data_IF_981229305459
#
_entry.id   IF_981229305459
#
_cell.length_a   1.000
_cell.length_b   1.000
_cell.length_c   1.000
_cell.angle_alpha   90.00
_cell.angle_beta   90.00
_cell.angle_gamma   90.00
#
_symmetry.space_group_name_H-M   'P 1'
#
loop_
_entity.id
_entity.type
_entity.pdbx_description
1 polymer ?
#
# COMPACT_ATOMS: atom_id res chain seq x y z
N UNK A 1 21.65 -4.13 -3.42
CA UNK A 1 21.83 -2.83 -4.75
C UNK A 1 22.80 -2.26 -5.04
N UNK A 2 23.49 -2.25 -3.77
CA UNK A 2 24.42 -0.82 -3.39
C UNK A 2 26.22 -1.73 -4.13
N UNK A 3 26.32 -2.53 -4.65
CA UNK A 3 26.69 -3.27 -4.84
C UNK A 3 27.23 -3.36 -6.73
N UNK A 4 25.70 -3.00 -7.02
CA UNK A 4 25.41 -2.75 -8.44
C UNK A 4 24.67 -1.51 -9.01
N UNK A 5 25.27 -0.87 -7.99
CA UNK A 5 24.68 0.90 -8.49
C UNK A 5 25.59 1.30 -9.76
N UNK A 6 26.79 1.26 -9.83
CA UNK A 6 27.48 2.10 -10.63
C UNK A 6 26.85 1.20 -12.49
N UNK A 7 26.60 -0.12 -12.51
CA UNK A 7 26.26 -0.49 -13.50
C UNK A 7 24.73 -0.12 -13.78
N UNK A 8 24.03 0.41 -13.22
CA UNK A 8 22.23 0.69 -13.40
C UNK A 8 22.80 2.24 -14.21
N UNK A 9 21.82 2.51 -15.10
CA UNK A 9 21.58 3.16 -15.98
C UNK A 9 20.96 4.38 -15.02
N UNK A 10 19.71 3.82 -13.94
CA UNK A 10 19.51 5.24 -13.06
C UNK A 10 19.76 4.36 -11.85
N UNK A 11 20.11 5.43 -10.63
CA UNK A 11 20.57 4.76 -8.84
C UNK A 11 19.15 4.04 -8.48
N UNK A 12 18.24 4.04 -9.11
CA UNK A 12 16.77 3.66 -8.28
C UNK A 12 16.73 1.88 -8.70
N UNK A 13 15.63 1.17 -8.43
CA UNK A 13 14.85 0.21 -8.72
C UNK A 13 12.99 0.99 -8.73
N UNK A 14 12.03 0.46 -9.15
CA UNK A 14 10.67 0.35 -9.76
C UNK A 14 10.31 -1.29 -8.85
N UNK A 15 9.28 -1.10 -8.20
CA UNK A 15 8.20 -2.91 -7.82
C UNK A 15 6.81 -2.19 -7.71
N UNK A 16 6.17 -3.01 -8.87
CA UNK A 16 4.88 -3.00 -9.27
C UNK A 16 4.64 -4.68 -8.81
N UNK A 17 3.03 -4.72 -8.03
CA UNK A 17 2.70 -5.67 -7.81
C UNK A 17 1.40 -6.18 -8.93
N UNK A 18 0.79 -6.74 -9.47
CA UNK A 18 -0.59 -7.03 -9.89
C UNK A 18 -1.47 -6.88 -8.96
N UNK A 19 -3.03 -6.85 -8.92
CA UNK A 19 -3.80 -7.60 -8.26
C UNK A 19 -4.19 -8.97 -8.89
N UNK A 20 -3.39 -9.82 -8.19
CA UNK A 20 -4.03 -11.31 -8.69
C UNK A 20 -4.03 -11.92 -7.41
N UNK A 21 -4.71 -12.37 -6.83
CA UNK A 21 -4.84 -13.12 -5.63
C UNK A 21 -4.98 -14.71 -5.72
N UNK A 22 -5.23 -15.42 -7.01
CA UNK A 22 -4.38 -16.32 -7.56
C UNK A 22 -3.78 -16.51 -8.59
N UNK A 23 -2.69 -16.78 -8.12
CA UNK A 23 -1.40 -17.30 -9.60
C UNK A 23 -1.12 -18.62 -10.19
N UNK A 24 -2.06 -19.00 -11.21
CA UNK A 24 -1.38 -20.24 -11.64
C UNK A 24 0.00 -20.19 -11.66
N UNK A 25 0.70 -21.78 -11.58
CA UNK A 25 2.18 -21.36 -11.58
C UNK A 25 2.54 -21.22 -12.64
N UNK A 26 3.49 -19.89 -13.28
CA UNK A 26 3.99 -19.30 -14.57
C UNK A 26 3.23 -18.25 -15.03
N UNK A 27 2.58 -17.45 -14.11
CA UNK A 27 1.99 -16.15 -14.47
C UNK A 27 2.72 -14.93 -13.95
N UNK A 28 2.87 -13.94 -14.10
CA UNK A 28 3.77 -12.96 -13.53
C UNK A 28 2.62 -12.45 -12.62
N UNK A 29 2.86 -11.87 -11.25
CA UNK A 29 2.47 -11.36 -10.12
C UNK A 29 2.94 -10.04 -9.62
N UNK A 30 4.01 -9.74 -10.67
CA UNK A 30 4.55 -8.51 -10.36
C UNK A 30 5.90 -8.01 -10.89
N UNK A 31 6.36 -7.25 -10.99
CA UNK A 31 7.59 -6.79 -11.57
C UNK A 31 8.98 -6.14 -10.35
N UNK A 32 10.01 -6.78 -10.58
CA UNK A 32 11.00 -5.23 -9.94
C UNK A 32 11.70 -4.91 -11.62
N UNK A 33 12.05 -3.66 -11.40
CA UNK A 33 12.59 -3.26 -12.80
C UNK A 33 13.38 -2.24 -12.03
N UNK A 34 14.96 -2.64 -12.26
CA UNK A 34 16.61 -2.45 -11.64
C UNK A 34 17.08 -1.39 -12.83
N UNK A 35 17.53 -0.09 -12.17
CA UNK A 35 17.72 1.19 -13.43
C UNK A 35 16.79 2.04 -13.94
N UNK A 36 15.60 1.55 -13.71
CA UNK A 36 14.89 2.44 -14.86
C UNK A 36 13.10 2.35 -14.07
N UNK A 37 12.70 3.49 -14.19
CA UNK A 37 11.07 3.47 -14.17
C UNK A 37 10.12 2.04 -14.99
N UNK A 38 9.19 1.86 -14.52
CA UNK A 38 8.44 0.77 -15.00
C UNK A 38 7.41 1.22 -16.17
N UNK A 39 7.71 1.57 -17.07
CA UNK A 39 7.11 2.32 -18.19
C UNK A 39 5.38 1.70 -18.87
N UNK A 40 5.66 0.19 -18.23
CA UNK A 40 4.07 -0.68 -18.61
C UNK A 40 3.40 -0.53 -17.68
N UNK A 41 3.67 -0.74 -16.48
CA UNK A 41 3.05 -0.99 -15.52
C UNK A 41 2.52 0.18 -14.53
N UNK A 42 3.43 1.75 -14.87
CA UNK A 42 3.11 2.47 -13.98
C UNK A 42 2.80 3.63 -14.43
N UNK A 43 2.30 4.81 -14.04
CA UNK A 43 1.99 5.90 -14.58
C UNK A 43 3.00 7.09 -14.65
N UNK A 44 3.32 7.76 -15.67
CA UNK A 44 4.56 8.55 -15.89
C UNK A 44 5.02 9.39 -14.71
N UNK A 45 3.80 9.84 -13.92
CA UNK A 45 3.76 10.71 -13.40
C UNK A 45 4.34 10.20 -11.96
N UNK A 46 5.65 10.16 -11.14
CA UNK A 46 5.91 9.85 -10.10
C UNK A 46 6.13 11.25 -9.20
N UNK A 47 5.93 11.07 -8.05
CA UNK A 47 5.72 11.57 -7.05
C UNK A 47 6.83 11.55 -6.07
N UNK A 48 7.96 12.04 -6.40
CA UNK A 48 9.22 12.01 -5.16
C UNK A 48 9.09 12.33 -3.46
N UNK A 49 8.85 11.65 -2.33
CA UNK A 49 9.05 11.67 -0.58
C UNK A 49 10.43 12.02 -0.06
N UNK A 50 10.75 12.55 -0.45
CA UNK A 50 12.11 12.74 0.64
C UNK A 50 12.21 11.74 1.65
N UNK A 51 13.50 10.76 1.51
CA UNK A 51 13.28 9.96 3.06
C UNK A 51 13.95 10.77 4.16
N UNK A 52 13.49 10.51 5.72
CA UNK A 52 13.35 10.73 6.79
C UNK A 52 14.65 10.39 6.96
N UNK A 53 14.86 8.78 7.16
CA UNK A 53 15.86 7.60 7.29
C UNK A 53 16.40 7.01 6.78
N UNK A 54 17.83 6.80 6.28
CA UNK A 54 18.68 5.77 5.32
C UNK A 54 18.27 4.56 5.41
N UNK A 55 18.37 4.25 6.79
CA UNK A 55 18.15 2.86 7.93
C UNK A 55 17.13 1.80 7.32
N UNK A 56 15.84 2.46 6.67
CA UNK A 56 14.97 1.98 6.21
C UNK A 56 14.29 2.65 4.87
N UNK A 57 13.33 2.27 4.00
CA UNK A 57 12.74 3.00 3.00
C UNK A 57 11.52 4.31 3.60
N UNK A 58 12.22 4.81 4.70
CA UNK A 58 11.09 5.51 5.65
C UNK A 58 10.72 7.38 5.40
N UNK A 59 9.99 7.33 5.29
CA UNK A 59 9.48 8.87 4.97
C UNK A 59 8.09 9.24 5.81
N UNK A 60 7.84 10.75 6.21
CA UNK A 60 6.91 11.09 6.89
C UNK A 60 5.17 10.76 6.21
N UNK A 61 4.09 10.94 6.93
CA UNK A 61 3.25 11.36 6.60
C UNK A 61 2.63 12.02 7.25
N UNK A 62 1.37 13.20 6.84
CA UNK A 62 1.13 14.23 7.18
C UNK A 62 -0.75 13.77 7.44
N UNK A 63 -1.29 12.75 7.15
CA UNK A 63 -2.28 12.67 7.57
C UNK A 63 -3.51 11.35 7.14
N UNK A 64 -3.46 10.57 7.76
CA UNK A 64 -4.31 9.37 7.60
C UNK A 64 -5.79 9.86 7.79
N UNK A 65 -6.91 9.04 6.80
CA UNK A 65 -8.28 9.05 6.79
C UNK A 65 -9.07 7.91 5.98
N UNK A 66 -10.10 7.59 6.89
CA UNK A 66 -11.11 6.52 6.10
C UNK A 66 -12.49 7.01 6.82
N UNK A 67 -13.15 6.91 5.38
CA UNK A 67 -14.91 7.86 5.76
C UNK A 67 -14.86 8.55 6.81
N UNK A 68 -15.02 9.17 7.73
CA UNK A 68 -15.61 10.38 8.66
C UNK A 68 -14.41 10.23 9.87
N UNK A 69 -13.91 8.81 9.79
CA UNK A 69 -12.88 9.21 10.54
C UNK A 69 -11.32 9.75 10.22
N UNK A 70 -10.07 10.47 10.81
CA UNK A 70 -9.30 11.19 10.52
C UNK A 70 -8.23 11.01 11.52
N UNK A 71 -6.88 10.65 11.38
CA UNK A 71 -5.80 10.84 12.25
C UNK A 71 -4.94 12.03 11.40
N UNK A 72 -5.09 13.53 12.01
CA UNK A 72 -3.70 14.19 11.35
C UNK A 72 -2.59 14.76 11.56
N UNK A 73 -1.88 13.85 12.76
CA UNK A 73 -0.92 13.62 13.03
C UNK A 73 0.33 13.39 12.21
N UNK A 74 1.52 14.12 11.81
CA UNK A 74 2.64 13.88 11.26
C UNK A 74 3.24 12.31 12.06
N UNK A 75 3.09 11.36 11.03
CA UNK A 75 4.16 10.06 11.23
C UNK A 75 5.03 9.53 10.56
N UNK A 76 5.93 8.69 11.12
CA UNK A 76 7.08 7.97 10.24
C UNK A 76 6.18 6.75 9.77
N UNK A 77 6.49 6.44 8.55
CA UNK A 77 5.84 5.28 7.57
C UNK A 77 7.55 4.94 6.86
N UNK A 78 7.10 3.38 6.86
CA UNK A 78 8.17 2.48 5.48
C UNK A 78 7.13 2.23 4.63
N UNK A 79 7.94 2.19 3.71
CA UNK A 79 7.74 1.09 2.91
C UNK A 79 8.36 -0.33 2.38
N UNK A 80 7.82 -1.15 2.47
CA UNK A 80 8.47 -2.82 2.84
C UNK A 80 7.32 -3.63 1.68
N UNK A 81 8.53 -4.06 1.37
CA UNK A 81 7.84 -5.27 -0.30
C UNK A 81 8.07 -6.37 0.97
N UNK A 82 8.56 -6.49 2.00
CA UNK A 82 8.48 -8.11 2.80
C UNK A 82 7.09 -8.44 3.70
N UNK A 83 6.81 -7.32 3.84
CA UNK A 83 5.15 -7.27 4.78
C UNK A 83 3.97 -7.15 3.89
N UNK A 84 3.22 -8.23 3.61
CA UNK A 84 1.57 -8.62 3.22
C UNK A 84 1.11 -7.54 3.29
N UNK A 85 0.17 -6.98 4.46
CA UNK A 85 -0.63 -5.88 4.45
C UNK A 85 0.04 -4.75 5.19
N UNK A 86 -1.21 -3.88 5.55
CA UNK A 86 -0.57 -2.25 5.94
C UNK A 86 -0.50 -2.85 7.75
N UNK A 87 0.46 -2.16 8.20
CA UNK A 87 0.87 -2.16 9.87
C UNK A 87 0.06 -0.91 9.92
N UNK A 88 -0.58 -0.87 11.02
CA UNK A 88 -0.55 0.94 11.84
C UNK A 88 -0.81 0.70 12.98
N UNK A 89 -1.21 2.20 13.83
CA UNK A 89 -1.54 2.13 15.29
C UNK A 89 -2.70 1.47 15.49
N UNK A 90 -2.57 1.29 16.89
CA UNK A 90 -3.98 0.65 16.85
C UNK A 90 -5.41 1.25 16.76
N UNK A 91 -4.98 3.15 17.26
CA UNK A 91 -5.83 3.76 16.61
C UNK A 91 -6.62 4.07 15.35
N UNK A 92 -5.83 4.06 14.84
CA UNK A 92 -6.01 3.92 12.99
C UNK A 92 -7.33 3.02 12.50
N UNK A 93 -6.20 1.05 13.57
CA UNK A 93 -7.02 0.50 12.63
C UNK A 93 -8.46 0.44 13.41
N UNK A 94 -8.80 0.70 14.41
CA UNK A 94 -10.21 1.21 15.19
C UNK A 94 -10.93 1.89 14.56
N UNK A 95 -10.61 2.48 13.99
CA UNK A 95 -11.11 3.86 13.17
C UNK A 95 -11.43 3.25 11.63
N UNK A 96 -10.48 2.15 11.59
CA UNK A 96 -11.00 1.47 9.92
C UNK A 96 -12.21 0.29 10.45
N UNK A 97 -12.03 0.12 11.58
CA UNK A 97 -12.79 -1.22 11.60
C UNK A 97 -14.05 -0.37 12.35
N UNK A 98 -14.18 0.46 12.51
CA UNK A 98 -15.77 1.84 13.10
C UNK A 98 -16.21 1.96 11.75
N UNK A 99 -15.69 2.47 10.34
CA UNK A 99 -16.03 2.41 9.48
C UNK A 99 -16.34 1.52 8.36
N UNK A 100 -15.71 0.41 8.65
CA UNK A 100 -16.05 -0.90 7.84
C UNK A 100 -17.01 -1.85 8.14
N UNK A 101 -17.33 -1.34 9.68
CA UNK A 101 -17.77 -2.48 10.46
C UNK A 101 -17.51 -4.04 10.76
N UNK A 102 -16.29 -4.51 10.05
CA UNK A 102 -15.44 -5.27 10.20
C UNK A 102 -15.43 -6.19 11.51
N UNK A 103 -15.73 -7.35 11.41
CA UNK A 103 -15.79 -8.21 12.79
C UNK A 103 -13.96 -8.95 12.94
N UNK A 104 -13.92 -9.04 14.16
CA UNK A 104 -12.26 -9.69 13.64
C UNK A 104 -12.60 -11.43 14.59
N UNK A 105 -11.56 -11.97 13.53
CA UNK A 105 -12.17 -13.77 13.66
C UNK A 105 -10.61 -13.77 14.40
N UNK A 106 -10.98 -14.64 15.62
CA UNK A 106 -9.78 -15.08 16.36
C UNK A 106 -9.00 -16.38 16.49
N UNK A 107 -10.04 -17.48 14.94
CA UNK A 107 -9.02 -18.31 14.86
C UNK A 107 -8.24 -18.31 13.28
N UNK A 108 -8.27 -17.58 12.39
CA UNK A 108 -7.72 -16.41 11.16
C UNK A 108 -6.67 -15.71 12.00
N UNK A 109 -7.37 -14.81 13.05
CA UNK A 109 -6.45 -13.76 13.36
C UNK A 109 -6.20 -12.26 12.56
N UNK A 110 -7.49 -12.44 11.85
CA UNK A 110 -8.11 -11.38 11.21
C UNK A 110 -9.30 -10.52 11.04
N UNK A 111 -9.41 -9.40 10.32
CA UNK A 111 -10.64 -8.65 10.54
C UNK A 111 -10.92 -9.05 9.42
N UNK A 112 -12.76 -9.58 9.12
CA UNK A 112 -13.39 -9.52 7.90
C UNK A 112 -14.96 -8.60 7.77
N UNK A 113 -14.91 -8.95 6.61
CA UNK A 113 -16.57 -7.80 5.81
C UNK A 113 -17.18 -8.91 5.32
N UNK A 114 -18.35 -9.05 5.17
CA UNK A 114 -19.16 -9.95 3.72
C UNK A 114 -18.10 -9.16 2.35
N UNK A 115 -17.76 -10.21 1.63
CA UNK A 115 -17.41 -9.81 -0.06
C UNK A 115 -18.16 -9.08 -0.24
N UNK A 116 -19.53 -8.76 -0.72
CA UNK A 116 -20.44 -7.81 -1.12
C UNK A 116 -19.90 -6.36 -0.62
N UNK A 117 -19.04 -6.38 0.66
CA UNK A 117 -18.74 -4.67 0.47
C UNK A 117 -17.41 -4.17 0.13
N UNK A 118 -16.84 -5.40 -1.01
CA UNK A 118 -15.39 -5.88 -1.75
C UNK A 118 -15.28 -3.85 -2.08
N UNK A 119 -16.61 -3.13 -2.71
CA UNK A 119 -16.50 -2.48 -3.68
C UNK A 119 -17.33 -1.03 -3.65
N UNK A 120 -17.49 -1.12 -2.42
CA UNK A 120 -18.39 -0.13 -1.75
C UNK A 120 -18.00 0.58 -0.48
N UNK A 121 -17.05 -0.10 0.20
CA UNK A 121 -16.66 0.51 2.12
C UNK A 121 -15.51 1.75 1.08
N UNK A 122 -15.47 2.70 1.87
CA UNK A 122 -14.48 3.90 1.95
C UNK A 122 -13.42 3.95 1.66
N UNK A 123 -12.82 4.79 0.54
CA UNK A 123 -11.01 4.71 0.12
C UNK A 123 -10.58 5.06 1.59
N UNK A 124 -9.56 4.57 1.46
CA UNK A 124 -7.97 5.00 2.65
C UNK A 124 -7.79 6.26 2.12
N UNK A 125 -7.51 7.35 2.75
CA UNK A 125 -6.69 8.42 2.25
C UNK A 125 -5.35 8.76 3.13
N UNK A 126 -3.81 8.93 2.38
CA UNK A 126 -2.88 8.88 2.80
C UNK A 126 -2.45 10.35 2.49
N UNK A 127 -2.06 11.24 3.43
CA UNK A 127 -1.78 12.63 2.92
C UNK A 127 -0.24 12.28 3.02
N UNK A 128 0.46 12.50 1.81
CA UNK A 128 2.34 12.33 2.05
C UNK A 128 2.53 13.49 0.80
N UNK A 129 3.83 14.12 1.56
CA UNK A 129 4.20 14.86 0.90
C UNK A 129 2.87 15.97 -0.35
N UNK A 130 2.46 16.26 0.65
CA UNK A 130 0.67 17.73 0.75
C UNK A 130 -0.09 16.58 -0.78
N UNK A 131 0.12 15.66 -1.19
CA UNK A 131 -0.76 14.56 -1.99
C UNK A 131 -1.37 13.73 -1.71
N UNK A 132 -2.54 13.69 -1.42
CA UNK A 132 -3.02 12.50 -1.09
C UNK A 132 -3.43 11.62 -2.22
N UNK A 133 -3.53 10.04 -1.23
CA UNK A 133 -3.08 8.91 -2.03
C UNK A 133 -4.27 8.28 -1.69
N UNK A 134 -4.94 7.70 -2.76
CA UNK A 134 -6.77 6.75 -1.93
C UNK A 134 -5.97 5.77 -2.56
N UNK A 135 -6.40 4.77 -1.46
CA UNK A 135 -6.40 3.26 -2.00
C UNK A 135 -7.89 2.49 -2.02
N UNK A 136 -8.17 2.10 -2.68
CA UNK A 136 -10.03 1.72 -2.69
C UNK A 136 -10.16 0.55 -2.42
N UNK A 137 -11.32 0.44 -1.92
CA UNK A 137 -11.84 -0.87 -0.37
C UNK A 137 -11.16 -2.28 -1.35
N UNK A 138 -11.39 -2.13 -3.10
CA UNK A 138 -11.19 -3.29 -3.44
C UNK A 138 -9.48 -3.65 -3.53
N UNK A 139 -8.32 -2.83 -3.27
CA UNK A 139 -7.15 -3.27 -2.84
C UNK A 139 -6.85 -3.69 -1.45
N UNK A 140 -7.60 -3.34 -0.25
CA UNK A 140 -7.86 -3.43 1.15
C UNK A 140 -8.77 -4.94 1.55
N UNK A 141 -9.42 -5.13 0.35
CA UNK A 141 -10.55 -6.11 0.91
C UNK A 141 -10.22 -7.57 0.09
N UNK A 142 -9.75 -8.42 0.49
CA UNK A 142 -9.50 -9.48 -0.29
C UNK A 142 -10.21 -10.84 -0.03
N UNK A 143 -10.62 -11.25 -0.97
CA UNK A 143 -11.36 -12.87 -0.85
C UNK A 143 -10.12 -13.59 -1.10
N UNK A 144 -10.03 -14.10 0.43
CA UNK A 144 -8.81 -15.58 1.27
C UNK A 144 -9.72 -16.45 1.42
N UNK A 145 -10.87 -16.66 0.27
CA UNK A 145 -11.74 -17.78 0.44
C UNK A 145 -11.74 -18.36 2.22
N UNK A 146 -12.05 -17.27 2.67
CA UNK A 146 -12.64 -17.73 4.37
C UNK A 146 -14.08 -18.36 4.54
N UNK A 147 -14.94 -18.17 3.80
CA UNK A 147 -15.92 -19.18 3.09
C UNK A 147 -16.80 -18.51 4.17
N UNK A 148 -18.63 -18.89 4.08
CA UNK A 148 -19.45 -17.62 4.34
C UNK A 148 -19.59 -16.62 3.68
N UNK A 149 -18.79 -16.10 2.29
CA UNK A 149 -18.80 -14.92 1.63
C UNK A 149 -18.41 -13.90 2.43
N UNK A 150 -17.33 -14.00 3.37
CA UNK A 150 -16.26 -13.00 4.16
C UNK A 150 -15.06 -13.64 3.55
N UNK A 151 -14.77 -12.00 3.15
CA UNK A 151 -13.14 -11.22 2.35
C UNK A 151 -12.68 -10.47 4.21
N UNK A 152 -11.32 -11.02 4.03
CA UNK A 152 -10.20 -10.10 5.00
C UNK A 152 -9.71 -8.78 4.71
N UNK A 153 -9.68 -8.00 5.56
CA UNK A 153 -9.24 -6.55 5.64
C UNK A 153 -7.48 -6.89 5.54
N UNK A 154 -7.14 -6.32 4.65
CA UNK A 154 -5.28 -6.67 4.94
C UNK A 154 -4.50 -5.17 5.39
N UNK A 155 -5.41 -5.67 7.09
CA UNK A 155 -4.36 -4.22 8.14
C UNK A 155 -4.39 -5.73 9.32
N UNK A 156 -2.85 -5.13 10.11
CA UNK A 156 -2.76 -5.37 11.19
C UNK A 156 -1.98 -4.20 12.48
N UNK A 157 -2.31 -4.18 13.52
CA UNK A 157 -1.85 -2.74 14.51
C UNK A 157 -0.53 -3.57 14.95
N UNK A 158 -0.05 -1.99 14.82
CA UNK A 158 1.63 -1.94 15.75
C UNK A 158 1.29 -0.97 16.33
N UNK A 159 1.76 -0.87 17.56
CA UNK A 159 2.27 0.09 18.43
C UNK A 159 3.85 -0.52 18.83
N UNK A 160 4.48 0.74 18.90
CA UNK A 160 5.71 0.01 19.53
C UNK A 160 6.18 1.32 20.16
N UNK A 161 5.41 1.93 20.86
CA UNK A 161 5.24 2.78 22.48
C UNK A 161 6.22 3.95 21.55
N UNK A 162 6.41 4.58 20.26
CA UNK A 162 7.29 5.76 20.13
C UNK A 162 8.34 5.55 19.18
N UNK A 163 8.86 4.19 19.22
CA UNK A 163 9.64 3.32 19.02
C UNK A 163 10.15 3.18 17.17
N UNK A 164 10.33 3.81 16.24
CA UNK A 164 10.64 3.62 14.68
C UNK A 164 9.04 4.09 14.24
N UNK A 165 9.03 3.33 13.05
CA UNK A 165 8.19 3.93 11.81
C UNK A 165 6.17 3.33 12.85
N UNK A 166 5.40 4.36 12.86
CA UNK A 166 3.86 3.94 13.00
C UNK A 166 3.38 3.12 12.04
N UNK A 167 3.82 3.24 10.62
CA UNK A 167 3.31 2.54 9.40
C UNK A 167 4.32 1.74 8.82
N UNK A 168 3.56 0.41 8.42
CA UNK A 168 4.17 -0.24 7.27
C UNK A 168 3.08 -0.45 6.06
N UNK A 169 3.53 0.34 4.94
CA UNK A 169 3.09 0.21 3.37
C UNK A 169 3.62 -0.81 2.66
N UNK A 170 2.93 -2.33 3.12
CA UNK A 170 2.94 -3.45 2.57
C UNK A 170 2.48 -3.89 0.94
N UNK A 171 2.15 -5.07 0.53
CA UNK A 171 1.63 -5.50 -0.49
C UNK A 171 0.62 -4.40 -1.14
N UNK A 172 -0.42 -3.99 0.09
CA UNK A 172 -1.67 -3.54 -0.49
C UNK A 172 -1.55 -2.31 -0.62
N UNK A 173 -0.11 -1.70 -0.30
CA UNK A 173 0.06 -0.27 -0.78
C UNK A 173 0.26 -0.40 -2.07
N UNK A 174 1.58 -1.55 -2.64
CA UNK A 174 2.21 -1.92 -3.46
C UNK A 174 1.26 -2.33 -4.76
N UNK A 175 0.54 -2.71 -4.67
CA UNK A 175 -0.69 -2.92 -5.34
C UNK A 175 -1.28 -1.83 -6.22
N UNK A 176 -1.41 -0.93 -5.04
CA UNK A 176 -2.15 0.30 -5.97
C UNK A 176 -1.60 1.27 -6.15
N UNK A 177 -0.50 1.63 -5.55
CA UNK A 177 0.87 2.16 -6.57
C UNK A 177 2.51 1.49 -6.60
N UNK A 178 2.81 2.00 -8.01
CA UNK A 178 4.20 1.48 -8.08
C UNK A 178 5.34 2.47 -6.82
N UNK A 179 6.21 1.69 -6.28
CA UNK A 179 7.05 2.10 -5.80
C UNK A 179 8.48 2.26 -6.05
N UNK A 180 8.58 3.32 -6.31
CA UNK A 180 10.08 3.90 -6.82
C UNK A 180 11.05 3.99 -5.62
N UNK A 181 12.39 3.26 -5.65
CA UNK A 181 13.03 3.43 -4.20
C UNK A 181 14.61 4.21 -4.93
N UNK A 182 14.61 5.17 -5.02
CA UNK A 182 15.81 5.84 -5.71
C UNK A 182 16.60 6.12 -4.47
N UNK A 183 18.02 5.22 -4.66
CA UNK A 183 18.78 5.44 -4.08
C UNK A 183 19.76 6.78 -3.94
N UNK A 184 19.91 6.89 -5.10
CA UNK A 184 20.94 8.18 -5.51
C UNK A 184 20.48 9.46 -4.74
N UNK A 185 19.10 9.58 -4.77
CA UNK A 185 18.57 10.90 -4.34
C UNK A 185 18.01 10.46 -3.05
N UNK A 186 17.79 9.56 -2.11
CA UNK A 186 17.24 9.35 -1.13
C UNK A 186 16.44 9.73 -0.95
N UNK A 187 15.46 8.96 -1.79
CA UNK A 187 14.06 9.05 -1.95
C UNK A 187 12.99 7.87 -2.19
N UNK A 188 11.78 7.69 -2.35
CA UNK A 188 11.04 7.49 -2.54
C UNK A 188 10.13 7.50 -3.63
N UNK A 189 9.44 7.23 -4.44
CA UNK A 189 8.63 7.79 -5.60
C UNK A 189 7.61 6.83 -5.31
N UNK A 190 6.06 7.70 -5.40
CA UNK A 190 4.99 6.47 -6.16
C UNK A 190 4.70 7.49 -7.71
N UNK A 191 4.08 6.52 -8.26
CA UNK A 191 3.04 6.19 -9.13
C UNK A 191 1.61 5.56 -9.26
N UNK A 192 1.01 6.07 -9.86
CA UNK A 192 -0.09 5.30 -10.02
C UNK A 192 0.17 3.23 -10.65
N UNK A 193 -0.36 2.28 -10.30
CA UNK A 193 -0.37 1.05 -10.80
C UNK A 193 -1.31 1.03 -11.87
N UNK A 194 -0.69 0.24 -12.77
CA UNK A 194 -2.11 -0.41 -13.70
C UNK A 194 -2.42 -1.91 -13.39
N UNK A 195 -3.59 -2.52 -13.79
CA UNK A 195 -3.54 -3.80 -12.55
C UNK A 195 -4.24 -4.57 -13.94
N UNK A 196 -4.24 -5.86 -13.78
CA UNK A 196 -5.26 -6.55 -14.82
C UNK A 196 -6.58 -7.11 -13.98
N UNK A 197 -6.66 -6.83 -12.72
CA UNK A 197 -7.71 -7.77 -11.78
C UNK A 197 -8.83 -6.92 -11.69
N UNK A 198 -9.13 -5.25 -11.75
CA UNK A 198 -10.21 -4.66 -11.86
C UNK A 198 -11.07 -3.93 -13.16
N UNK A 199 -12.18 -4.42 -13.27
CA UNK A 199 -13.00 -3.62 -13.92
C UNK A 199 -12.39 -2.24 -14.53
N UNK A 200 -12.41 -2.17 -15.72
CA UNK A 200 -11.97 -0.83 -16.50
C UNK A 200 -12.69 0.05 -15.80
N UNK A 201 -12.92 0.95 -15.20
CA UNK A 201 -13.57 2.07 -14.79
C UNK A 201 -14.25 2.12 -13.26
N UNK A 202 -13.00 1.75 -12.10
CA UNK A 202 -13.51 1.83 -10.88
C UNK A 202 -12.36 2.78 -10.16
N UNK A 203 -11.57 3.51 -11.01
CA UNK A 203 -10.76 4.56 -10.34
C UNK A 203 -10.93 5.86 -11.27
N UNK A 204 -12.14 6.29 -11.72
CA UNK A 204 -12.48 8.13 -11.74
C UNK A 204 -11.79 8.56 -10.87
N UNK A 205 -10.01 9.40 -10.73
CA UNK A 205 -9.84 10.27 -10.04
C UNK A 205 -10.81 11.27 -10.52
N UNK A 206 -11.05 12.05 -9.31
CA UNK A 206 -11.85 12.83 -9.33
C UNK A 206 -10.84 14.24 -8.86
N UNK A 207 -10.79 15.49 -9.46
CA UNK A 207 -10.11 16.58 -9.42
C UNK A 207 -9.61 17.04 -7.86
#
# INVERSE_FOLDING_TARGET
MQNVLSQLDQPLFTVWLDRKLDIPMAESAGLITYGALDSVNCDSTVNYVPLSAETYWQFPIQAFSIGSYTDSKTQQVISDTGTSWIGLPSSDLNGIVKQTGATYDFEDGLYYVPCSKMYSLPDLMFKINNVNYNVPSVEYVLDLELGNGNCALTFFSMDFGGFGPSYILGDTWIRQYCNIYHIGNKAIGFAKAFHSGLPTGAASIAP
#
